data_IF_345093219798
#
_entry.id   IF_345093219798
#
_cell.length_a   1.000
_cell.length_b   1.000
_cell.length_c   1.000
_cell.angle_alpha   90.00
_cell.angle_beta   90.00
_cell.angle_gamma   90.00
#
_symmetry.space_group_name_H-M   'P 1'
#
loop_
_entity.id
_entity.type
_entity.pdbx_description
1 polymer ?
#
# COMPACT_ATOMS: atom_id res chain seq x y z
N UNK A 1 30.01 -16.09 38.91
CA UNK A 1 29.86 -16.44 37.37
C UNK A 1 28.49 -16.37 37.64
N UNK A 2 27.94 -15.12 36.94
CA UNK A 2 26.54 -14.45 36.90
C UNK A 2 26.64 -14.61 35.39
N UNK A 3 25.71 -15.20 34.52
CA UNK A 3 25.55 -14.90 32.85
C UNK A 3 24.06 -13.43 32.78
N UNK A 4 24.65 -13.37 31.53
CA UNK A 4 23.55 -11.86 31.70
C UNK A 4 22.50 -12.71 30.60
N UNK A 5 21.69 -11.88 31.56
CA UNK A 5 19.95 -12.40 31.28
C UNK A 5 20.29 -11.18 29.52
N UNK A 6 19.38 -12.50 28.51
CA UNK A 6 19.24 -11.03 27.37
C UNK A 6 17.67 -10.93 27.90
N UNK A 7 17.37 -9.37 27.34
CA UNK A 7 16.08 -8.99 27.24
C UNK A 7 15.48 -9.36 26.17
N UNK A 8 14.07 -9.55 25.95
CA UNK A 8 13.65 -10.02 24.24
C UNK A 8 13.54 -8.58 23.98
N UNK A 9 13.97 -8.85 22.69
CA UNK A 9 14.04 -7.77 21.55
C UNK A 9 12.38 -7.49 21.32
N UNK A 10 12.01 -6.32 21.84
CA UNK A 10 10.93 -5.89 21.26
C UNK A 10 11.36 -6.14 19.59
N UNK A 11 9.98 -6.57 19.09
CA UNK A 11 10.01 -6.64 17.54
C UNK A 11 9.15 -4.79 16.76
N UNK A 12 10.65 -4.21 16.61
CA UNK A 12 10.75 -2.95 16.44
C UNK A 12 10.20 -3.14 14.84
N UNK A 13 8.83 -2.31 14.03
CA UNK A 13 9.00 -2.73 12.92
C UNK A 13 10.04 -3.03 11.93
N UNK A 14 10.34 -3.91 10.83
CA UNK A 14 11.14 -3.89 10.09
C UNK A 14 11.61 -2.63 9.36
N UNK A 15 12.97 -2.26 9.53
CA UNK A 15 13.40 -0.90 9.73
C UNK A 15 13.67 -0.45 7.89
N UNK A 16 13.28 -0.81 6.93
CA UNK A 16 13.57 -1.32 5.60
C UNK A 16 13.06 -0.34 4.41
N UNK A 17 12.32 0.50 5.04
CA UNK A 17 11.19 1.05 3.94
C UNK A 17 10.83 2.37 5.09
N UNK A 18 11.28 3.54 4.05
CA UNK A 18 10.80 5.08 5.59
C UNK A 18 9.63 5.56 4.04
N UNK A 19 8.73 5.45 4.61
CA UNK A 19 7.57 5.75 3.81
C UNK A 19 7.52 7.77 4.00
N UNK A 20 8.04 8.59 3.21
CA UNK A 20 8.06 9.78 3.19
C UNK A 20 6.05 10.51 3.27
N UNK A 21 6.46 11.87 4.40
CA UNK A 21 4.82 12.22 4.47
C UNK A 21 4.11 12.40 3.43
N UNK A 22 2.81 12.70 2.98
CA UNK A 22 2.02 12.75 1.77
C UNK A 22 1.98 14.20 1.16
N UNK A 23 2.29 13.97 0.03
CA UNK A 23 2.43 14.87 -0.48
C UNK A 23 1.30 15.79 -1.51
N UNK A 24 0.31 15.08 -0.93
CA UNK A 24 -1.14 15.78 -1.38
C UNK A 24 -1.85 15.04 -0.06
N UNK A 25 -2.14 16.24 0.92
CA UNK A 25 -3.11 16.18 1.82
C UNK A 25 -4.42 15.93 1.86
N UNK A 26 -4.81 16.59 0.74
CA UNK A 26 -6.32 16.91 0.23
C UNK A 26 -6.31 16.09 -0.85
N UNK A 27 -6.16 14.70 -1.29
CA UNK A 27 -6.80 13.91 -2.24
C UNK A 27 -8.29 13.20 -1.75
N UNK A 28 -9.10 13.38 -2.88
CA UNK A 28 -10.22 12.67 -2.86
C UNK A 28 -10.37 11.53 -4.09
N UNK A 29 -10.33 10.54 -3.73
CA UNK A 29 -10.50 9.71 -4.77
C UNK A 29 -11.55 9.53 -5.26
N UNK A 30 -11.33 9.19 -6.31
CA UNK A 30 -12.20 9.17 -8.03
C UNK A 30 -13.34 7.82 -7.17
N UNK A 31 -14.28 8.14 -7.89
CA UNK A 31 -15.67 6.99 -7.25
C UNK A 31 -15.35 5.36 -7.46
N UNK A 32 -14.42 5.63 -8.64
CA UNK A 32 -13.82 3.66 -9.22
C UNK A 32 -13.19 3.18 -8.07
N UNK A 33 -11.83 3.97 -7.67
CA UNK A 33 -10.92 3.88 -6.38
C UNK A 33 -11.09 3.65 -5.64
N UNK A 34 -11.96 4.74 -5.02
CA UNK A 34 -13.45 4.48 -3.74
C UNK A 34 -13.69 2.81 -3.95
N UNK A 35 -14.90 2.96 -4.94
CA UNK A 35 -15.01 1.47 -4.83
C UNK A 35 -13.85 0.36 -4.69
N UNK A 36 -13.07 0.19 -5.39
CA UNK A 36 -11.89 -0.65 -5.39
C UNK A 36 -11.31 -0.88 -4.05
N UNK A 37 -11.16 0.44 -3.34
CA UNK A 37 -10.53 0.05 -2.17
C UNK A 37 -11.69 -0.50 -0.82
N UNK A 38 -12.85 -0.36 -1.32
CA UNK A 38 -14.16 -0.95 -0.62
C UNK A 38 -14.12 -2.50 -0.85
N UNK A 39 -13.86 -2.42 -1.59
CA UNK A 39 -13.73 -4.45 -2.42
C UNK A 39 -12.61 -4.60 -1.61
N UNK A 40 -11.89 -4.19 -1.56
CA UNK A 40 -10.35 -4.44 -1.09
C UNK A 40 -10.61 -5.13 0.63
N UNK A 41 -11.62 -3.85 1.40
CA UNK A 41 -11.97 -4.14 3.08
C UNK A 41 -12.88 -5.30 3.15
N UNK A 42 -13.66 -5.29 2.01
CA UNK A 42 -14.70 -6.51 1.88
C UNK A 42 -14.31 -7.40 1.64
N UNK A 43 -12.89 -8.14 0.89
CA UNK A 43 -12.14 -8.92 0.99
C UNK A 43 -11.59 -9.86 2.41
N UNK A 44 -10.52 -8.15 2.87
CA UNK A 44 -10.07 -8.56 4.12
C UNK A 44 -10.72 -8.73 5.25
N UNK A 45 -11.97 -8.16 5.45
CA UNK A 45 -12.63 -8.34 6.50
C UNK A 45 -14.08 -9.22 6.46
N UNK A 46 -14.44 -9.69 5.56
CA UNK A 46 -15.84 -9.86 5.35
C UNK A 46 -16.66 -8.93 4.93
N UNK A 47 -18.11 -9.30 4.77
CA UNK A 47 -19.54 -8.83 5.07
C UNK A 47 -19.49 -7.70 3.46
N UNK A 48 -20.23 -6.65 3.21
CA UNK A 48 -20.93 -5.96 2.25
C UNK A 48 -19.97 -4.96 1.76
N UNK A 49 -19.68 -4.31 0.55
CA UNK A 49 -18.83 -3.72 0.12
C UNK A 49 -19.73 -2.47 0.56
N UNK A 50 -20.73 -2.23 0.32
CA UNK A 50 -21.45 -0.86 0.46
C UNK A 50 -21.48 -0.36 1.67
N UNK A 51 -21.37 -1.14 2.75
CA UNK A 51 -21.06 -0.56 4.20
C UNK A 51 -19.75 -0.40 4.11
N UNK A 52 -18.59 -0.83 3.63
CA UNK A 52 -17.14 -0.24 3.78
C UNK A 52 -17.03 1.14 2.96
N UNK A 53 -17.77 1.17 1.94
CA UNK A 53 -17.79 1.91 0.47
C UNK A 53 -18.58 3.97 1.51
N UNK A 54 -19.61 3.73 2.02
CA UNK A 54 -20.05 4.93 2.71
C UNK A 54 -19.10 5.10 3.96
N UNK A 55 -18.58 4.61 4.60
CA UNK A 55 -17.34 4.41 5.49
C UNK A 55 -16.20 4.89 5.69
N UNK A 56 -15.81 4.82 4.04
CA UNK A 56 -14.34 5.08 3.85
C UNK A 56 -14.33 6.75 4.05
N UNK A 57 -13.11 7.48 4.27
CA UNK A 57 -12.92 8.67 4.19
C UNK A 57 -13.04 9.23 2.83
N UNK A 58 -13.75 10.24 2.77
CA UNK A 58 -13.70 11.34 1.62
C UNK A 58 -12.55 11.81 0.79
N UNK A 59 -11.24 12.18 2.17
CA UNK A 59 -10.42 12.44 1.78
C UNK A 59 -9.44 11.68 2.16
N UNK A 60 -8.32 10.85 1.48
CA UNK A 60 -7.24 9.70 1.43
C UNK A 60 -5.89 10.57 1.21
N UNK A 61 -5.34 11.30 1.94
CA UNK A 61 -4.08 11.64 1.36
C UNK A 61 -3.19 10.78 0.38
N UNK A 62 -2.40 11.62 -0.45
CA UNK A 62 -1.71 10.37 -1.53
C UNK A 62 0.15 10.92 -1.03
N UNK A 63 0.83 9.28 -1.31
CA UNK A 63 2.03 9.37 -1.24
C UNK A 63 2.75 9.52 -2.97
N UNK A 64 3.60 10.06 -3.37
CA UNK A 64 3.97 9.99 -4.55
C UNK A 64 5.62 9.90 -4.47
N UNK A 65 6.02 9.39 -3.33
CA UNK A 65 7.62 8.77 -3.27
C UNK A 65 7.65 8.16 -1.99
N UNK A 66 8.20 6.90 -2.20
CA UNK A 66 8.55 5.92 -1.12
C UNK A 66 9.59 5.84 -0.88
N UNK A 67 10.75 5.83 -0.29
CA UNK A 67 12.40 5.87 0.05
C UNK A 67 12.80 4.56 0.78
N UNK A 68 13.18 3.75 -0.04
CA UNK A 68 13.84 2.17 0.82
C UNK A 68 14.78 3.07 1.43
N UNK A 69 15.30 2.53 2.64
CA UNK A 69 16.31 2.68 3.54
C UNK A 69 17.51 1.92 2.90
N UNK A 70 18.97 2.38 2.01
CA UNK A 70 20.11 2.02 0.91
C UNK A 70 19.91 3.22 -0.04
N UNK A 71 18.85 3.94 -0.30
CA UNK A 71 19.54 5.21 -1.65
C UNK A 71 18.16 5.28 -2.73
N UNK A 72 17.73 3.83 -2.47
CA UNK A 72 16.66 3.57 -3.75
C UNK A 72 15.29 4.57 -3.89
N UNK A 73 14.61 5.15 -4.12
CA UNK A 73 13.25 5.51 -4.24
C UNK A 73 12.53 5.25 -5.71
N UNK A 74 11.36 4.83 -4.99
CA UNK A 74 10.32 4.34 -5.71
C UNK A 74 9.48 5.91 -5.79
N UNK A 75 9.00 5.70 -7.37
CA UNK A 75 8.32 7.20 -7.66
C UNK A 75 6.94 6.38 -8.18
N UNK A 76 5.98 6.86 -7.56
CA UNK A 76 4.33 6.58 -8.10
C UNK A 76 4.08 7.07 -9.36
N UNK A 77 3.28 6.19 -10.32
CA UNK A 77 2.85 6.85 -11.96
C UNK A 77 2.62 8.37 -11.31
N UNK A 78 1.36 8.39 -10.17
CA UNK A 78 1.16 9.94 -10.38
C UNK A 78 2.26 10.75 -10.22
N UNK A 79 3.34 10.80 -9.24
CA UNK A 79 4.45 11.36 -9.29
C UNK A 79 5.37 11.65 -10.24
N UNK A 80 5.05 10.61 -11.27
CA UNK A 80 6.29 10.62 -12.48
C UNK A 80 5.40 11.53 -13.58
N UNK A 81 4.01 11.21 -13.60
CA UNK A 81 3.35 12.29 -14.52
C UNK A 81 3.51 13.73 -14.05
N UNK A 82 3.65 13.90 -13.18
CA UNK A 82 3.68 15.46 -12.16
C UNK A 82 5.05 15.86 -13.31
N UNK A 83 6.05 15.09 -12.60
CA UNK A 83 7.73 15.95 -12.98
C UNK A 83 7.67 15.83 -14.56
N UNK A 84 7.41 15.10 -15.05
CA UNK A 84 7.34 14.76 -16.69
C UNK A 84 6.25 16.07 -17.52
N UNK A 85 5.83 16.72 -16.73
CA UNK A 85 4.77 18.15 -17.01
C UNK A 85 6.02 19.44 -17.23
N UNK A 86 7.45 18.99 -16.50
CA UNK A 86 8.60 19.95 -16.82
C UNK A 86 9.24 19.00 -18.07
N UNK A 87 9.83 20.40 -18.73
CA UNK A 87 9.96 20.28 -20.19
C UNK A 87 11.07 19.86 -20.57
N UNK A 88 11.98 19.12 -18.92
CA UNK A 88 13.21 18.53 -19.08
C UNK A 88 13.57 16.68 -19.31
N UNK A 89 12.33 15.74 -18.86
CA UNK A 89 12.73 14.84 -18.13
C UNK A 89 12.08 13.34 -19.25
N UNK A 90 13.14 12.85 -19.76
CA UNK A 90 12.74 11.61 -20.54
C UNK A 90 11.89 10.36 -19.97
N UNK A 91 11.34 9.84 -20.63
CA UNK A 91 10.31 9.10 -20.20
C UNK A 91 10.61 7.81 -19.37
N UNK A 92 11.06 7.79 -17.71
CA UNK A 92 11.21 6.12 -17.15
C UNK A 92 9.85 5.99 -16.45
N UNK A 93 9.40 4.86 -16.89
CA UNK A 93 8.21 4.07 -16.70
C UNK A 93 8.92 3.07 -15.86
N UNK A 94 8.92 3.46 -14.36
CA UNK A 94 9.56 2.55 -13.15
C UNK A 94 8.02 1.54 -13.03
N UNK A 95 8.57 0.14 -12.67
CA UNK A 95 7.61 -0.97 -12.71
C UNK A 95 8.69 -1.30 -10.96
N UNK A 96 7.77 -1.64 -10.44
CA UNK A 96 7.95 -2.02 -9.14
C UNK A 96 7.73 -3.30 -9.02
N UNK A 97 8.68 -4.46 -8.45
CA UNK A 97 8.59 -5.82 -7.88
C UNK A 97 7.88 -5.51 -6.61
N UNK A 98 6.59 -6.33 -6.38
CA UNK A 98 5.86 -6.82 -5.53
C UNK A 98 5.78 -8.58 -4.49
N UNK A 99 6.29 -8.55 -3.66
CA UNK A 99 5.65 -10.01 -2.98
C UNK A 99 4.66 -9.77 -2.30
N UNK A 100 3.78 -10.71 -2.73
CA UNK A 100 2.16 -11.39 -2.08
C UNK A 100 2.69 -12.47 -1.46
N UNK A 101 2.92 -12.71 -0.40
CA UNK A 101 2.52 -13.68 0.46
C UNK A 101 0.69 -14.27 0.84
N UNK A 102 0.65 -15.29 0.11
CA UNK A 102 -0.91 -15.80 0.77
C UNK A 102 -0.19 -16.88 1.68
N UNK A 103 -1.34 -16.75 2.92
CA UNK A 103 -1.36 -18.29 4.07
C UNK A 103 -2.55 -19.01 3.49
N UNK A 104 -2.26 -19.92 2.67
CA UNK A 104 -2.95 -21.62 2.22
C UNK A 104 -3.22 -21.92 3.89
N UNK A 105 -5.17 -22.85 3.56
CA UNK A 105 -5.69 -23.49 4.76
C UNK A 105 -4.59 -24.16 5.09
N UNK A 106 -3.34 -24.92 5.19
CA UNK A 106 -2.71 -25.68 5.72
C UNK A 106 -0.96 -24.67 6.21
N UNK A 107 -1.32 -23.74 6.63
CA UNK A 107 -0.24 -22.65 6.83
C UNK A 107 1.12 -22.79 6.23
N UNK A 108 0.46 -23.47 4.95
CA UNK A 108 1.93 -22.80 3.97
C UNK A 108 2.04 -21.59 3.31
N UNK A 109 2.74 -20.54 3.55
CA UNK A 109 2.89 -19.37 2.87
C UNK A 109 3.26 -20.02 1.30
N UNK A 110 2.52 -19.56 0.75
CA UNK A 110 2.70 -19.57 -0.44
C UNK A 110 3.48 -17.91 -0.88
N UNK A 111 4.63 -17.72 -1.37
CA UNK A 111 4.89 -16.48 -1.90
C UNK A 111 4.84 -16.52 -3.71
N UNK A 112 3.88 -15.31 -3.61
CA UNK A 112 3.68 -15.10 -5.28
C UNK A 112 4.36 -13.93 -5.77
N UNK A 113 5.77 -13.79 -6.60
CA UNK A 113 6.39 -12.45 -7.05
C UNK A 113 5.59 -12.25 -8.12
N UNK A 114 4.74 -10.68 -8.22
CA UNK A 114 4.60 -10.27 -9.36
C UNK A 114 4.68 -9.10 -9.48
N UNK A 115 4.91 -8.67 -10.80
CA UNK A 115 5.35 -7.39 -11.45
C UNK A 115 4.19 -6.27 -11.49
N UNK A 116 4.18 -5.25 -11.54
CA UNK A 116 3.68 -4.12 -11.47
C UNK A 116 3.70 -2.32 -11.66
N UNK A 117 3.30 -1.87 -12.24
CA UNK A 117 3.07 -0.19 -12.05
C UNK A 117 2.57 0.09 -10.34
N UNK A 118 3.46 0.66 -9.91
CA UNK A 118 3.17 1.30 -8.83
C UNK A 118 1.98 2.78 -9.00
N UNK A 119 0.84 2.65 -8.41
CA UNK A 119 0.10 3.81 -9.65
C UNK A 119 0.32 5.10 -8.32
N UNK A 120 -0.60 4.75 -7.22
CA UNK A 120 -0.47 5.35 -5.97
C UNK A 120 -0.52 4.56 -4.45
N UNK A 121 -0.19 5.47 -3.62
CA UNK A 121 0.06 5.09 -1.98
C UNK A 121 -1.20 6.25 -1.63
N UNK A 122 -2.11 5.47 -1.09
CA UNK A 122 -2.97 6.25 -0.13
C UNK A 122 -2.93 5.77 1.23
N UNK A 123 -3.02 7.16 1.98
CA UNK A 123 -3.17 6.98 3.23
C UNK A 123 -4.52 7.08 3.88
N UNK A 124 -5.27 5.98 3.77
CA UNK A 124 -6.95 5.52 4.54
C UNK A 124 -6.84 5.85 6.37
N UNK A 125 -7.36 6.97 6.96
CA UNK A 125 -7.54 6.68 8.28
C UNK A 125 -9.35 6.12 8.26
N UNK A 126 -8.93 5.22 9.10
CA UNK A 126 -10.15 4.10 9.67
C UNK A 126 -10.60 5.02 10.60
N UNK A 127 -11.99 4.91 10.92
CA UNK A 127 -13.15 5.37 12.02
C UNK A 127 -12.69 4.85 12.98
N UNK A 128 -13.69 4.70 14.00
CA UNK A 128 -14.03 4.26 15.36
C UNK A 128 -14.85 2.55 15.50
N UNK A 129 -15.74 3.27 13.60
CA UNK A 129 -16.76 1.76 13.91
C UNK A 129 -16.55 0.39 13.78
N UNK A 130 -17.06 -0.68 14.24
CA UNK A 130 -17.18 -2.06 15.06
C UNK A 130 -16.75 -2.70 13.02
N UNK A 131 -17.32 -2.56 12.52
CA UNK A 131 -17.53 -2.81 11.26
C UNK A 131 -15.84 -2.75 10.52
N UNK A 132 -14.67 -2.32 10.93
CA UNK A 132 -13.16 -2.06 10.90
C UNK A 132 -12.68 -3.38 12.10
N UNK A 133 -13.25 -3.82 12.15
CA UNK A 133 -12.68 -4.98 13.64
C UNK A 133 -11.02 -4.47 14.48
N UNK A 134 -10.56 -5.51 13.95
CA UNK A 134 -9.02 -5.22 14.59
C UNK A 134 -8.84 -3.76 13.60
N UNK A 135 -8.89 -3.35 13.45
CA UNK A 135 -8.37 -1.71 12.07
C UNK A 135 -9.07 -0.67 12.56
N UNK A 136 -9.92 -1.07 13.60
CA UNK A 136 -10.38 0.21 13.97
C UNK A 136 -9.42 1.57 14.44
N UNK A 137 -10.15 2.82 13.69
CA UNK A 137 -8.90 3.84 14.64
C UNK A 137 -7.48 3.87 14.34
N UNK A 138 -7.25 3.50 12.92
CA UNK A 138 -5.70 3.32 12.39
C UNK A 138 -5.67 3.74 11.01
N UNK A 139 -4.33 4.05 10.74
CA UNK A 139 -4.18 4.42 9.40
C UNK A 139 -3.46 3.60 8.29
N UNK A 140 -4.20 3.07 7.41
CA UNK A 140 -4.11 1.84 6.86
C UNK A 140 -3.11 2.35 5.70
N UNK A 141 -2.21 2.01 5.27
CA UNK A 141 -1.17 2.61 4.02
C UNK A 141 -1.91 1.23 2.73
N UNK A 142 -2.29 2.17 1.79
CA UNK A 142 -3.06 1.04 0.66
C UNK A 142 -1.98 1.78 -0.67
N UNK A 143 -1.34 0.46 -1.50
CA UNK A 143 -0.73 0.62 -2.59
C UNK A 143 -1.64 0.08 -3.67
N UNK A 144 -1.89 1.49 -4.83
CA UNK A 144 -2.27 0.59 -6.11
C UNK A 144 -1.84 0.56 -6.64
N UNK A 145 -1.40 -0.49 -7.43
CA UNK A 145 -0.74 -1.35 -8.45
C UNK A 145 -1.66 -1.68 -9.30
N UNK A 146 -1.41 -1.18 -10.44
CA UNK A 146 -1.83 -2.00 -11.96
C UNK A 146 -1.01 -2.68 -11.91
N UNK A 147 -1.22 -4.29 -12.20
CA UNK A 147 -0.40 -5.86 -12.94
C UNK A 147 0.18 -5.08 -14.31
N UNK A 148 1.06 -5.80 -14.43
CA UNK A 148 1.63 -6.12 -15.79
C UNK A 148 1.28 -8.10 -16.21
N UNK A 149 0.26 -7.51 -16.99
CA UNK A 149 0.02 -8.60 -17.40
C UNK A 149 1.54 -9.42 -17.98
N UNK A 150 2.63 -10.30 -17.29
CA UNK A 150 2.68 -11.51 -17.96
C UNK A 150 2.33 -12.13 -18.89
N UNK A 151 1.90 -11.89 -20.32
CA UNK A 151 1.84 -13.22 -21.26
C UNK A 151 2.13 -14.33 -21.33
N UNK A 152 1.91 -14.99 -20.73
CA UNK A 152 2.70 -16.15 -20.81
C UNK A 152 2.47 -16.64 -22.01
N UNK A 153 3.14 -16.79 -23.17
CA UNK A 153 3.06 -17.14 -24.29
C UNK A 153 3.33 -18.95 -23.49
N UNK A 154 2.29 -19.72 -24.93
CA UNK A 154 1.65 -21.29 -23.92
C UNK A 154 2.96 -22.45 -23.59
#
# INVERSE_FOLDING_TARGET
MASPTLTPYSQLPDPNQVLQAPRKLQYCPEQDLRHRVSIYFQQVLGGWHTKFATKLPEVMPLWGKVMVCGGDVVHTSFEIQRLQKSPRTTHFQYHSQYKVTYHGEKEQAITAIRYGQLKKILVCKLGTQALWRDMKASTQILAVIRSCCATSAN
#
